data_IF_225757813145
#
_entry.id   IF_225757813145
#
_cell.length_a   1.000
_cell.length_b   1.000
_cell.length_c   1.000
_cell.angle_alpha   90.00
_cell.angle_beta   90.00
_cell.angle_gamma   90.00
#
_symmetry.space_group_name_H-M   'P 1'
#
loop_
_entity.id
_entity.type
_entity.pdbx_description
1 polymer ?
#
# COMPACT_ATOMS: atom_id res chain seq x y z
N UNK A 1 20.03 3.20 0.92
CA UNK A 1 18.35 2.96 1.63
C UNK A 1 18.22 3.93 1.72
N UNK A 2 16.14 4.43 1.23
CA UNK A 2 15.70 5.20 1.94
C UNK A 2 14.26 4.75 2.81
N UNK A 3 14.79 5.52 3.68
CA UNK A 3 13.95 4.62 5.08
C UNK A 3 12.38 5.00 4.82
N UNK A 4 11.32 3.93 5.35
CA UNK A 4 9.77 4.15 4.83
C UNK A 4 9.56 5.51 5.73
N UNK A 5 9.88 6.33 6.92
CA UNK A 5 9.39 7.05 7.86
C UNK A 5 10.13 8.34 6.54
N UNK A 6 11.16 8.38 6.04
CA UNK A 6 11.52 9.60 4.77
C UNK A 6 10.38 9.68 3.49
N UNK A 7 9.46 8.25 3.24
CA UNK A 7 8.78 7.92 1.98
C UNK A 7 7.92 8.73 2.52
N UNK A 8 6.77 8.54 3.83
CA UNK A 8 5.50 8.91 4.30
C UNK A 8 5.90 10.23 4.22
N UNK A 9 7.02 10.90 4.92
CA UNK A 9 6.83 12.41 4.73
C UNK A 9 6.71 12.80 3.91
N UNK A 10 7.58 12.35 2.91
CA UNK A 10 7.56 12.67 1.17
C UNK A 10 6.19 12.73 0.68
N UNK A 11 5.47 11.70 1.03
CA UNK A 11 4.27 10.76 0.29
C UNK A 11 3.19 12.02 1.12
N UNK A 12 3.59 12.76 2.52
CA UNK A 12 2.28 13.65 2.95
C UNK A 12 2.34 14.98 2.21
N UNK A 13 3.69 15.39 1.64
CA UNK A 13 3.77 16.46 0.81
C UNK A 13 3.29 16.63 -0.52
N UNK A 14 3.06 15.79 -1.42
CA UNK A 14 2.37 15.32 -2.28
C UNK A 14 3.22 14.54 -3.41
N UNK A 15 4.39 13.95 -3.13
CA UNK A 15 5.49 13.24 -3.67
C UNK A 15 4.80 11.61 -4.11
N UNK A 16 4.13 11.96 -5.08
CA UNK A 16 3.84 10.58 -5.60
C UNK A 16 4.64 9.47 -6.13
N UNK A 17 5.67 9.53 -6.49
CA UNK A 17 7.10 8.64 -6.39
C UNK A 17 7.32 7.92 -5.08
N UNK A 18 7.15 8.71 -3.75
CA UNK A 18 7.28 8.22 -2.57
C UNK A 18 6.30 7.24 -2.15
N UNK A 19 5.27 7.59 -2.56
CA UNK A 19 3.96 6.94 -2.55
C UNK A 19 3.64 5.20 -3.27
N UNK A 20 4.38 5.92 -4.56
CA UNK A 20 4.63 4.80 -5.24
C UNK A 20 5.30 3.38 -4.90
N UNK A 21 6.82 3.88 -4.08
CA UNK A 21 7.80 3.02 -3.38
C UNK A 21 7.27 2.56 -2.33
N UNK A 22 5.97 3.06 -1.75
CA UNK A 22 5.78 2.58 -0.63
C UNK A 22 4.84 1.53 -0.98
N UNK A 23 3.97 1.22 -1.96
CA UNK A 23 2.79 0.56 -2.33
C UNK A 23 3.85 -0.59 -3.21
N UNK A 24 4.84 -0.47 -3.82
CA UNK A 24 5.66 -1.56 -4.50
C UNK A 24 6.53 -2.16 -3.22
N UNK A 25 7.16 -1.89 -2.13
CA UNK A 25 6.93 -2.40 -0.87
C UNK A 25 6.27 -3.55 -0.06
N UNK A 26 4.96 -2.85 -0.33
CA UNK A 26 4.05 -3.36 0.95
C UNK A 26 3.12 -4.03 0.23
N UNK A 27 3.11 -3.94 -1.01
CA UNK A 27 1.89 -4.65 -2.27
C UNK A 27 1.81 -6.12 -2.13
N UNK A 28 3.35 -7.13 -2.28
CA UNK A 28 3.05 -8.43 -1.37
C UNK A 28 2.93 -8.90 -0.39
N UNK A 29 2.95 -7.86 1.22
CA UNK A 29 2.82 -8.27 2.29
C UNK A 29 0.93 -8.20 2.70
N UNK A 30 0.69 -7.12 1.90
CA UNK A 30 -1.16 -6.81 1.67
C UNK A 30 -1.75 -7.82 0.79
N UNK A 31 -1.30 -8.43 0.03
CA UNK A 31 -2.00 -9.17 -0.69
C UNK A 31 -2.09 -10.59 0.13
N UNK A 32 -0.70 -11.30 0.35
CA UNK A 32 -0.25 -12.05 0.91
C UNK A 32 -1.24 -12.06 2.17
N UNK A 33 -1.78 -11.20 3.01
CA UNK A 33 -2.28 -11.01 4.06
C UNK A 33 -4.11 -11.19 3.87
N UNK A 34 -4.46 -10.73 2.71
CA UNK A 34 -5.84 -10.40 2.70
C UNK A 34 -6.16 -11.64 2.06
N UNK A 35 -5.54 -12.57 1.30
CA UNK A 35 -5.40 -13.93 0.53
C UNK A 35 -5.71 -14.52 1.86
N UNK A 36 -4.93 -14.78 2.40
CA UNK A 36 -4.82 -15.49 3.62
C UNK A 36 -6.26 -15.35 4.26
N UNK A 37 -6.88 -14.10 4.82
CA UNK A 37 -7.99 -14.04 5.23
C UNK A 37 -9.20 -14.13 4.39
N UNK A 38 -9.14 -14.13 2.76
CA UNK A 38 -10.54 -14.09 2.36
C UNK A 38 -10.70 -15.70 1.71
N UNK A 39 -9.01 -15.94 1.40
CA UNK A 39 -8.70 -17.05 0.32
C UNK A 39 -8.75 -16.19 -1.05
N UNK A 40 -8.21 -17.05 -2.26
CA UNK A 40 -7.89 -16.42 -3.76
C UNK A 40 -9.27 -16.40 -4.42
N UNK A 41 -9.83 -14.91 -4.08
CA UNK A 41 -11.24 -14.60 -4.62
C UNK A 41 -10.82 -13.16 -5.49
N UNK A 42 -11.57 -12.58 -5.79
CA UNK A 42 -12.26 -11.30 -6.90
C UNK A 42 -11.78 -10.04 -5.51
N UNK A 43 -12.36 -10.77 -4.77
CA UNK A 43 -13.10 -9.88 -3.75
C UNK A 43 -11.89 -9.14 -2.63
N UNK A 44 -10.58 -10.27 -2.60
CA UNK A 44 -9.08 -10.30 -1.85
C UNK A 44 -8.23 -9.36 -2.85
N UNK A 45 -8.61 -8.82 -4.38
CA UNK A 45 -7.68 -8.13 -4.85
C UNK A 45 -8.18 -6.62 -4.82
N UNK A 46 -9.78 -6.21 -4.52
CA UNK A 46 -10.51 -5.22 -4.34
C UNK A 46 -10.06 -5.11 -3.16
N UNK A 47 -10.10 -5.79 -2.26
CA UNK A 47 -9.84 -5.18 -0.75
C UNK A 47 -8.11 -5.01 -0.96
N UNK A 48 -7.26 -5.20 -1.47
CA UNK A 48 -5.99 -4.98 -1.42
C UNK A 48 -5.72 -3.89 -1.95
N UNK A 49 -6.38 -3.34 -2.96
CA UNK A 49 -6.41 -2.36 -3.69
C UNK A 49 -6.74 -1.20 -2.57
N UNK A 50 -8.00 -1.14 -2.14
CA UNK A 50 -8.61 -0.42 -1.78
C UNK A 50 -8.06 0.02 -0.24
N UNK A 51 -7.31 -1.07 0.24
CA UNK A 51 -5.99 -0.42 1.38
C UNK A 51 -5.00 -0.08 1.17
N UNK A 52 -5.00 0.33 -0.32
CA UNK A 52 -3.77 1.24 -0.61
C UNK A 52 -4.47 2.74 -1.10
N UNK A 53 -5.49 2.55 -1.15
CA UNK A 53 -6.52 3.87 -1.75
C UNK A 53 -6.69 4.56 -0.08
N UNK A 54 -7.22 3.85 0.94
CA UNK A 54 -7.11 4.20 2.05
C UNK A 54 -5.56 5.23 2.63
N UNK A 55 -5.02 4.17 2.48
CA UNK A 55 -3.52 4.58 2.91
C UNK A 55 -3.25 5.95 1.89
N UNK A 56 -3.52 6.17 0.73
CA UNK A 56 -3.16 7.23 0.06
C UNK A 56 -4.05 8.60 1.03
N UNK A 57 -5.63 8.20 1.00
CA UNK A 57 -6.61 9.40 1.53
C UNK A 57 -6.22 9.60 3.17
N UNK A 58 -5.14 9.12 3.98
CA UNK A 58 -5.17 8.92 5.26
C UNK A 58 -3.62 9.84 5.43
N UNK A 59 -2.98 10.37 4.20
CA UNK A 59 -1.49 10.78 4.41
C UNK A 59 -1.94 13.02 5.00
#
# INVERSE_FOLDING_TARGET
MVRDEDLVAAARRGDHDAFRELVQRYQSIVARTVIAMLGNCEEAEDIGQETFVRFYESL
#
